data_IF_370475186031
#
_entry.id   IF_370475186031
#
_cell.length_a   1.000
_cell.length_b   1.000
_cell.length_c   1.000
_cell.angle_alpha   90.00
_cell.angle_beta   90.00
_cell.angle_gamma   90.00
#
_symmetry.space_group_name_H-M   'P 1'
#
loop_
_entity.id
_entity.type
_entity.pdbx_description
1 polymer ?
#
# COMPACT_ATOMS: atom_id res chain seq x y z
N UNK A 1 -21.34 27.02 22.42
CA UNK A 1 -20.54 26.95 21.43
C UNK A 1 -20.37 26.01 20.31
N UNK A 2 -21.38 25.23 19.84
CA UNK A 2 -21.70 23.86 19.44
C UNK A 2 -22.29 24.09 18.08
N UNK A 3 -23.32 25.06 18.37
CA UNK A 3 -24.16 25.41 17.50
C UNK A 3 -23.81 26.01 15.70
N UNK A 4 -22.94 26.68 16.13
CA UNK A 4 -22.38 27.34 14.77
C UNK A 4 -20.90 26.48 14.19
N UNK A 5 -20.51 25.69 14.73
CA UNK A 5 -19.29 24.96 13.91
C UNK A 5 -19.62 24.14 12.61
N UNK A 6 -20.89 23.47 13.04
CA UNK A 6 -21.36 22.16 12.09
C UNK A 6 -21.96 22.70 10.78
N UNK A 7 -22.69 24.07 10.83
CA UNK A 7 -23.32 24.42 9.71
C UNK A 7 -22.40 25.36 8.92
N UNK A 8 -20.79 25.76 9.10
CA UNK A 8 -19.82 26.14 8.54
C UNK A 8 -19.12 25.02 8.06
N UNK A 9 -19.10 23.79 8.76
CA UNK A 9 -18.56 22.57 8.30
C UNK A 9 -18.98 22.27 6.91
N UNK A 10 -20.35 22.10 7.33
CA UNK A 10 -21.54 21.64 6.22
C UNK A 10 -20.93 22.39 4.59
N UNK A 11 -21.06 23.55 5.21
CA UNK A 11 -20.86 24.95 3.89
C UNK A 11 -19.69 24.67 2.98
N UNK A 12 -18.11 24.23 3.96
CA UNK A 12 -17.16 23.56 3.40
C UNK A 12 -17.02 22.84 2.75
N UNK A 13 -17.39 21.78 2.82
CA UNK A 13 -17.82 20.41 2.44
C UNK A 13 -18.70 20.29 1.17
N UNK A 14 -19.95 21.14 0.98
CA UNK A 14 -20.32 21.25 -0.27
C UNK A 14 -19.64 22.24 -1.15
N UNK A 15 -19.10 23.17 -0.81
CA UNK A 15 -17.81 24.29 -1.45
C UNK A 15 -16.47 23.03 -2.72
N UNK A 16 -15.90 21.79 -1.42
CA UNK A 16 -15.26 21.48 -1.80
C UNK A 16 -15.82 20.28 -2.56
N UNK A 17 -16.82 19.73 -2.49
CA UNK A 17 -17.92 18.41 -3.36
C UNK A 17 -17.40 19.25 -4.75
N UNK A 18 -18.20 20.81 -4.82
CA UNK A 18 -19.08 21.18 -5.56
C UNK A 18 -17.54 21.54 -6.79
N UNK A 19 -16.37 21.78 -6.02
CA UNK A 19 -15.08 22.07 -7.13
C UNK A 19 -14.36 20.94 -7.31
N UNK A 20 -14.74 19.89 -6.78
CA UNK A 20 -14.21 18.40 -7.29
C UNK A 20 -14.09 18.20 -8.60
N UNK A 21 -13.29 17.68 -9.93
CA UNK A 21 -13.72 17.41 -11.30
C UNK A 21 -14.80 16.30 -10.85
N UNK A 22 -15.81 15.82 -12.21
CA UNK A 22 -16.47 14.60 -11.93
C UNK A 22 -15.80 13.54 -12.39
N UNK A 23 -14.44 13.80 -13.35
CA UNK A 23 -14.06 12.45 -13.79
C UNK A 23 -13.11 11.94 -12.32
N UNK A 24 -12.99 12.70 -11.34
CA UNK A 24 -11.92 11.98 -9.90
C UNK A 24 -12.51 10.91 -9.67
N UNK A 25 -11.68 9.98 -9.46
CA UNK A 25 -12.18 8.24 -8.42
C UNK A 25 -11.73 8.43 -7.64
N UNK A 26 -13.25 8.71 -6.82
CA UNK A 26 -13.05 9.58 -5.03
C UNK A 26 -12.85 7.92 -4.07
N UNK A 27 -12.89 6.99 -4.65
CA UNK A 27 -12.68 5.78 -3.90
C UNK A 27 -11.18 5.33 -3.95
N UNK A 28 -10.44 5.45 -4.87
CA UNK A 28 -8.73 5.46 -5.19
C UNK A 28 -8.54 6.73 -4.21
N UNK A 29 -8.96 7.77 -3.76
CA UNK A 29 -8.85 8.78 -3.09
C UNK A 29 -8.62 8.25 -1.43
N UNK A 30 -9.70 7.93 -1.20
CA UNK A 30 -10.36 6.72 -0.15
C UNK A 30 -9.33 6.39 0.39
N UNK A 31 -9.18 5.19 -0.36
CA UNK A 31 -7.84 4.37 -0.13
C UNK A 31 -6.61 4.81 -0.02
N UNK A 32 -6.19 6.06 -0.58
CA UNK A 32 -5.18 6.34 -0.48
C UNK A 32 -5.11 7.34 1.06
N UNK A 33 -6.23 8.18 1.08
CA UNK A 33 -6.16 8.72 2.62
C UNK A 33 -5.90 7.69 3.85
N UNK A 34 -7.05 6.12 3.51
CA UNK A 34 -7.11 5.14 4.80
C UNK A 34 -5.30 4.91 5.04
N UNK A 35 -4.50 4.67 3.76
CA UNK A 35 -3.32 4.10 3.51
C UNK A 35 -2.36 4.80 4.53
N UNK A 36 -2.52 6.05 4.40
CA UNK A 36 -2.09 7.26 5.21
C UNK A 36 -2.56 7.18 6.56
N UNK A 37 -3.56 6.97 6.64
CA UNK A 37 -3.95 7.04 8.42
C UNK A 37 -3.46 5.86 9.08
N UNK A 38 -3.44 4.52 8.28
CA UNK A 38 -2.92 3.23 8.83
C UNK A 38 -1.24 3.22 9.13
N UNK A 39 -0.51 4.05 8.43
CA UNK A 39 0.60 4.02 8.25
C UNK A 39 1.16 4.92 10.12
N UNK A 40 0.35 6.06 9.86
CA UNK A 40 0.84 7.15 11.04
C UNK A 40 -0.26 6.56 12.03
N UNK A 41 -1.29 5.98 12.62
CA UNK A 41 -1.57 4.94 13.10
C UNK A 41 -0.92 3.94 13.90
N UNK A 42 -0.61 3.47 13.09
CA UNK A 42 0.61 2.30 12.79
C UNK A 42 1.62 2.38 13.88
N UNK A 43 2.75 3.38 13.10
CA UNK A 43 4.04 4.49 14.23
C UNK A 43 3.12 4.50 15.69
N UNK A 44 2.53 5.61 15.72
CA UNK A 44 1.76 5.77 16.75
C UNK A 44 1.65 4.84 17.77
N UNK A 45 0.98 3.79 17.30
CA UNK A 45 0.44 2.44 18.43
C UNK A 45 1.76 1.51 18.72
N UNK A 46 2.17 1.45 17.56
CA UNK A 46 3.66 0.12 17.47
C UNK A 46 4.67 0.60 18.30
N UNK A 47 5.19 2.12 18.21
CA UNK A 47 6.55 3.06 18.74
C UNK A 47 6.16 3.19 19.91
N UNK A 48 7.00 2.69 20.96
CA UNK A 48 7.06 3.14 22.43
C UNK A 48 8.65 3.78 22.65
N UNK A 49 8.52 5.64 23.11
CA UNK A 49 9.78 5.54 23.66
C UNK A 49 9.43 5.88 24.96
N UNK A 50 10.22 5.02 25.57
CA UNK A 50 10.56 4.46 26.98
C UNK A 50 11.51 5.40 27.05
N UNK A 51 11.12 6.24 28.96
CA UNK A 51 12.33 7.20 29.44
C UNK A 51 12.62 6.67 30.71
N UNK A 52 13.66 6.08 30.71
CA UNK A 52 14.76 5.40 31.86
C UNK A 52 15.49 6.29 32.66
N UNK A 53 15.47 6.28 33.76
CA UNK A 53 16.58 7.79 34.78
C UNK A 53 17.79 6.48 34.65
N UNK A 54 18.89 7.43 34.02
CA UNK A 54 20.25 6.81 34.10
C UNK A 54 21.29 7.44 34.95
N UNK A 55 22.33 7.27 34.93
CA UNK A 55 23.95 8.09 35.60
C UNK A 55 23.60 9.37 35.47
N UNK A 56 23.59 9.82 34.09
CA UNK A 56 23.42 11.19 33.72
C UNK A 56 22.30 11.82 33.46
N UNK A 57 21.43 11.14 33.94
CA UNK A 57 19.95 11.89 33.38
C UNK A 57 18.90 10.65 32.40
N UNK A 58 18.11 11.03 31.92
CA UNK A 58 17.21 10.78 31.08
C UNK A 58 17.99 9.55 29.86
N UNK A 59 17.39 8.23 29.62
CA UNK A 59 18.06 7.77 28.43
C UNK A 59 16.75 7.28 27.61
N UNK A 60 16.95 7.50 26.29
CA UNK A 60 15.33 7.20 25.65
C UNK A 60 16.09 5.69 25.08
N UNK A 61 14.49 5.05 24.85
CA UNK A 61 14.59 3.44 24.23
C UNK A 61 13.59 3.40 23.51
N UNK A 62 13.29 3.33 21.95
CA UNK A 62 12.68 2.93 21.55
C UNK A 62 12.01 1.68 21.67
N UNK A 63 11.05 0.61 21.80
CA UNK A 63 10.44 -0.24 21.94
C UNK A 63 9.30 -0.42 21.01
N UNK A 64 8.94 -1.35 20.70
CA UNK A 64 7.68 -1.96 20.14
C UNK A 64 7.01 -2.50 21.61
N UNK A 65 5.52 -2.09 21.14
CA UNK A 65 4.89 -3.20 22.27
C UNK A 65 4.36 -4.94 22.03
N UNK A 66 4.65 -5.07 20.19
CA UNK A 66 4.54 -6.29 19.80
C UNK A 66 5.67 -7.32 20.09
N UNK A 67 7.44 -6.40 20.77
CA UNK A 67 7.93 -7.59 21.50
C UNK A 67 7.56 -8.43 22.86
N UNK A 68 6.74 -7.66 23.82
CA UNK A 68 6.44 -7.73 24.72
C UNK A 68 5.10 -8.53 24.86
N UNK A 69 4.24 -8.25 23.80
CA UNK A 69 2.35 -8.03 23.87
C UNK A 69 2.14 -9.13 22.53
N UNK A 70 3.59 -10.22 22.00
CA UNK A 70 3.12 -10.52 20.57
C UNK A 70 1.63 -11.09 20.12
N UNK A 71 1.18 -11.26 21.14
CA UNK A 71 -0.49 -11.69 20.53
C UNK A 71 -1.14 -10.38 19.88
N UNK A 72 -0.80 -9.30 20.08
CA UNK A 72 -1.24 -7.84 20.00
C UNK A 72 -1.18 -8.11 17.89
N UNK A 73 -0.11 -8.72 17.27
CA UNK A 73 0.36 -8.71 15.82
C UNK A 73 -0.52 -9.24 15.24
N UNK A 74 -1.79 -10.35 15.20
CA UNK A 74 -2.64 -10.17 14.09
C UNK A 74 -3.41 -8.28 13.97
N UNK A 75 -3.85 -7.91 14.97
CA UNK A 75 -3.82 -6.37 15.52
C UNK A 75 -3.32 -5.55 14.76
N UNK A 76 -2.05 -5.58 14.73
CA UNK A 76 -0.64 -4.79 13.66
C UNK A 76 -1.01 -4.95 12.20
N UNK A 77 -1.78 -6.03 12.19
CA UNK A 77 -2.00 -6.00 9.82
C UNK A 77 -3.13 -5.11 10.00
N UNK A 78 -3.94 -4.33 10.41
CA UNK A 78 -5.05 -3.25 10.24
C UNK A 78 -3.89 -2.09 9.99
N UNK A 79 -2.81 -1.91 10.55
CA UNK A 79 -2.05 -0.67 10.26
C UNK A 79 -0.55 -0.71 9.23
N UNK A 80 -0.58 -2.02 8.68
CA UNK A 80 -0.15 -2.48 7.52
C UNK A 80 -0.34 -2.07 6.75
N UNK A 81 -0.47 -0.84 5.77
CA UNK A 81 -0.84 -0.30 4.85
C UNK A 81 -0.29 -0.05 3.75
N UNK A 82 1.22 -0.18 3.48
CA UNK A 82 2.30 -0.11 2.43
C UNK A 82 1.81 -0.43 1.27
N UNK A 83 1.12 -1.38 0.92
CA UNK A 83 1.06 -2.63 -0.35
C UNK A 83 -0.76 -1.77 -0.79
N UNK A 84 -1.32 -0.95 0.13
CA UNK A 84 -2.41 -0.37 -0.51
C UNK A 84 -2.27 0.55 -0.99
N UNK A 85 -0.97 1.48 -0.65
CA UNK A 85 -0.27 3.03 -1.13
C UNK A 85 0.20 2.49 -2.40
N UNK A 86 1.43 1.50 -2.22
CA UNK A 86 1.81 1.55 -3.55
C UNK A 86 0.63 0.59 -4.85
N UNK A 87 -0.40 0.16 -4.30
CA UNK A 87 -1.64 -0.36 -5.45
C UNK A 87 -1.96 1.18 -6.24
N UNK A 88 -2.23 1.93 -4.95
CA UNK A 88 -3.37 3.46 -5.53
C UNK A 88 -2.02 4.01 -6.16
N UNK A 89 -0.50 4.05 -5.67
CA UNK A 89 0.44 4.46 -6.45
C UNK A 89 0.57 4.41 -8.01
N UNK A 90 0.58 2.96 -7.85
CA UNK A 90 0.65 2.28 -9.70
C UNK A 90 -0.86 2.88 -10.67
N UNK A 91 -1.69 2.77 -9.71
CA UNK A 91 -2.92 3.44 -10.75
C UNK A 91 -2.63 4.98 -10.76
N UNK A 92 -2.12 5.55 -10.18
CA UNK A 92 -1.85 7.06 -10.39
C UNK A 92 -0.99 7.24 -11.19
N UNK A 93 0.35 6.45 -11.14
CA UNK A 93 0.65 6.05 -12.18
C UNK A 93 0.62 6.47 -13.83
N UNK A 94 -0.07 5.29 -13.41
CA UNK A 94 -0.37 4.31 -15.06
C UNK A 94 -2.09 6.05 -15.85
N UNK A 95 -2.22 6.34 -14.94
CA UNK A 95 -3.08 7.65 -15.24
C UNK A 95 -2.68 8.68 -15.67
N UNK A 96 -1.90 8.66 -15.20
CA UNK A 96 -1.13 10.31 -15.24
C UNK A 96 -0.06 10.31 -16.32
N UNK A 97 0.71 9.07 -16.59
CA UNK A 97 1.64 8.96 -17.46
C UNK A 97 1.50 9.04 -19.11
N UNK A 98 1.27 9.91 -19.44
CA UNK A 98 1.45 10.26 -20.97
C UNK A 98 2.91 11.00 -21.47
N UNK A 99 3.28 10.21 -22.44
CA UNK A 99 4.61 10.66 -23.37
C UNK A 99 5.74 10.85 -22.67
N UNK A 100 5.68 12.14 -22.77
CA UNK A 100 7.03 12.87 -22.12
C UNK A 100 7.21 12.18 -20.97
N UNK A 101 8.34 11.12 -20.53
CA UNK A 101 8.90 10.84 -18.97
C UNK A 101 9.26 11.68 -18.19
N UNK A 102 10.41 12.70 -19.06
CA UNK A 102 11.54 13.28 -18.59
C UNK A 102 10.70 14.31 -17.09
N UNK A 103 9.51 15.01 -18.36
CA UNK A 103 8.98 16.14 -17.58
C UNK A 103 8.14 15.65 -16.56
N UNK A 104 7.16 14.71 -16.95
CA UNK A 104 6.44 13.67 -15.68
C UNK A 104 6.91 13.47 -15.00
N UNK A 105 8.30 12.45 -14.52
CA UNK A 105 8.98 12.41 -13.62
C UNK A 105 9.83 13.24 -13.04
N UNK A 106 10.39 13.98 -13.81
CA UNK A 106 10.82 15.80 -12.96
C UNK A 106 9.80 16.05 -11.71
N UNK A 107 8.24 16.17 -12.30
CA UNK A 107 7.30 16.82 -11.51
C UNK A 107 6.95 16.18 -10.76
N UNK A 108 7.12 14.83 -10.71
CA UNK A 108 6.49 13.81 -9.79
C UNK A 108 7.52 13.66 -8.29
N UNK A 109 8.91 13.86 -8.61
CA UNK A 109 9.94 13.90 -7.59
C UNK A 109 10.16 15.00 -6.91
N UNK A 110 9.81 16.39 -7.95
CA UNK A 110 9.69 17.40 -7.19
C UNK A 110 8.70 17.72 -6.14
N UNK A 111 7.64 17.04 -6.40
CA UNK A 111 6.38 16.60 -5.72
C UNK A 111 7.15 15.55 -4.66
N UNK A 112 7.64 14.83 -4.17
CA UNK A 112 8.10 14.37 -3.34
C UNK A 112 9.25 14.96 -2.33
N UNK A 113 10.32 15.27 -3.16
CA UNK A 113 11.44 15.93 -2.65
C UNK A 113 11.25 17.02 -1.90
N UNK A 114 10.31 18.26 -2.80
CA UNK A 114 10.29 19.57 -2.21
C UNK A 114 9.62 19.33 -0.02
N UNK A 115 8.91 18.76 0.45
CA UNK A 115 8.37 18.37 1.52
C UNK A 115 9.09 18.08 2.18
N UNK A 116 10.43 16.88 1.70
CA UNK A 116 11.32 16.29 2.77
C UNK A 116 12.65 16.94 2.78
N UNK A 117 12.81 17.95 1.56
CA UNK A 117 13.79 19.31 2.22
C UNK A 117 13.47 19.98 3.02
N UNK A 118 12.22 20.90 3.39
CA UNK A 118 11.66 21.32 4.26
C UNK A 118 11.95 20.46 5.70
N UNK A 119 11.59 19.17 5.89
CA UNK A 119 11.69 18.50 6.46
C UNK A 119 13.12 18.64 7.45
N UNK A 120 14.62 18.47 6.42
CA UNK A 120 15.76 18.24 6.71
C UNK A 120 16.17 19.39 7.26
N UNK A 121 15.40 20.52 6.01
CA UNK A 121 15.84 22.00 6.76
C UNK A 121 15.50 22.67 7.88
N UNK A 122 14.48 22.05 8.74
CA UNK A 122 14.38 22.15 9.79
C UNK A 122 14.99 20.91 10.82
N UNK A 123 14.98 19.92 10.59
CA UNK A 123 15.44 19.12 11.76
C UNK A 123 17.24 18.84 11.45
N UNK A 124 17.78 19.67 10.71
CA UNK A 124 19.36 19.68 10.40
C UNK A 124 20.04 20.69 11.44
N UNK A 125 19.50 21.75 11.43
CA UNK A 125 19.90 22.92 12.75
C UNK A 125 19.43 22.44 13.98
N UNK A 126 18.02 22.10 14.18
CA UNK A 126 17.74 21.25 15.31
C UNK A 126 18.35 20.53 15.69
N UNK A 127 18.50 19.37 14.97
CA UNK A 127 19.53 18.40 15.82
C UNK A 127 20.90 19.13 16.37
N UNK A 128 21.70 19.77 15.45
CA UNK A 128 23.03 20.80 15.43
C UNK A 128 22.82 21.21 16.85
N UNK A 129 21.76 21.79 16.98
CA UNK A 129 21.59 22.70 18.19
C UNK A 129 21.25 21.81 19.06
N UNK A 130 20.70 20.84 19.61
CA UNK A 130 20.50 19.54 20.92
C UNK A 130 21.72 19.10 21.12
N UNK A 131 22.79 18.90 20.09
CA UNK A 131 24.29 18.14 20.45
C UNK A 131 25.08 19.41 20.62
N UNK A 132 24.76 20.26 20.21
CA UNK A 132 25.82 21.31 20.55
C UNK A 132 25.84 21.69 22.04
N UNK A 133 24.76 22.03 22.19
CA UNK A 133 24.45 22.25 23.75
C UNK A 133 24.14 21.58 24.76
N UNK A 134 24.62 20.48 24.41
CA UNK A 134 24.67 18.91 25.15
C UNK A 134 23.41 18.82 25.83
N UNK A 135 22.22 19.12 25.68
CA UNK A 135 20.81 18.83 26.03
C UNK A 135 20.26 17.68 25.62
N UNK A 136 21.05 17.10 24.94
CA UNK A 136 20.31 15.33 24.32
C UNK A 136 21.71 14.80 24.30
N UNK A 137 21.54 13.84 24.82
CA UNK A 137 22.92 12.87 24.61
C UNK A 137 23.08 12.04 22.91
N UNK A 138 24.25 11.96 22.78
CA UNK A 138 24.18 11.32 20.89
C UNK A 138 23.52 10.58 21.13
N UNK A 139 23.57 9.52 22.05
CA UNK A 139 22.84 7.89 21.65
C UNK A 139 21.09 8.49 21.64
N UNK A 140 20.61 9.08 22.74
CA UNK A 140 19.18 9.72 22.54
C UNK A 140 18.66 10.76 21.09
N UNK A 141 19.75 11.38 20.51
CA UNK A 141 19.68 12.22 19.29
C UNK A 141 20.00 11.53 18.32
N UNK A 142 20.71 9.82 18.19
CA UNK A 142 20.08 8.79 17.52
C UNK A 142 19.01 8.57 17.33
N UNK A 143 18.44 8.12 18.42
CA UNK A 143 17.05 7.40 18.03
C UNK A 143 16.12 8.29 18.01
N UNK A 144 16.10 9.41 18.07
CA UNK A 144 15.06 11.00 17.70
C UNK A 144 14.84 10.89 16.31
N UNK A 145 16.44 10.90 15.64
CA UNK A 145 16.70 11.11 14.28
C UNK A 145 16.15 9.97 13.58
N UNK A 146 16.34 8.56 13.77
CA UNK A 146 15.89 7.31 13.41
C UNK A 146 14.41 7.42 13.33
N UNK A 147 13.71 8.17 14.60
CA UNK A 147 12.52 7.95 14.25
C UNK A 147 11.78 8.71 13.24
N UNK A 148 12.38 9.99 13.11
CA UNK A 148 11.97 11.21 12.48
C UNK A 148 12.58 10.68 10.95
N UNK A 149 13.54 9.96 10.47
CA UNK A 149 14.24 9.37 9.19
C UNK A 149 13.89 8.67 8.46
N UNK A 150 12.78 7.62 9.34
CA UNK A 150 12.79 6.18 8.79
C UNK A 150 11.76 6.15 8.12
N UNK A 151 10.90 7.01 8.23
CA UNK A 151 9.42 7.31 6.91
C UNK A 151 10.17 7.35 5.54
N UNK A 152 11.32 8.23 5.65
CA UNK A 152 12.02 8.55 3.84
C UNK A 152 12.26 7.23 3.22
N UNK A 153 12.62 6.33 4.09
CA UNK A 153 12.90 4.79 2.93
C UNK A 153 12.02 4.62 2.12
N UNK A 154 10.29 4.68 2.67
CA UNK A 154 9.09 4.33 1.65
C UNK A 154 9.70 5.22 0.36
N UNK A 155 10.06 6.59 0.72
CA UNK A 155 9.84 7.49 -0.25
C UNK A 155 10.71 7.45 -1.77
N UNK A 156 11.88 6.86 -0.98
CA UNK A 156 12.75 6.50 -1.82
C UNK A 156 12.49 5.36 -2.78
N UNK A 157 11.61 4.47 -2.19
CA UNK A 157 10.90 2.93 -2.81
C UNK A 157 10.05 4.05 -3.74
N UNK A 158 8.93 4.57 -3.46
CA UNK A 158 8.40 4.85 -4.05
C UNK A 158 8.77 6.02 -5.28
N UNK A 159 10.06 6.54 -5.18
CA UNK A 159 10.92 7.53 -6.41
C UNK A 159 11.44 6.54 -7.25
N UNK A 160 11.59 4.90 -7.04
CA UNK A 160 12.04 4.33 -7.70
C UNK A 160 11.25 3.85 -8.73
N UNK A 161 10.22 3.00 -7.73
CA UNK A 161 8.78 2.85 -8.79
C UNK A 161 7.87 3.51 -9.19
N UNK A 162 7.81 4.95 -9.05
CA UNK A 162 7.95 6.26 -10.41
C UNK A 162 8.93 6.34 -11.43
N UNK A 163 9.98 6.21 -11.13
CA UNK A 163 10.81 5.43 -12.03
C UNK A 163 10.89 4.80 -13.06
N UNK A 164 10.91 3.72 -12.67
CA UNK A 164 10.28 2.38 -13.11
C UNK A 164 8.76 2.19 -13.85
N UNK A 165 7.85 3.34 -13.99
CA UNK A 165 6.57 3.40 -14.25
C UNK A 165 6.82 2.76 -15.81
N UNK A 166 7.24 3.58 -17.06
CA UNK A 166 6.98 3.14 -18.18
C UNK A 166 7.57 1.19 -18.85
N UNK A 167 8.54 0.88 -17.89
CA UNK A 167 8.73 -0.63 -17.93
C UNK A 167 7.95 -1.31 -16.78
N UNK A 168 6.96 -0.93 -16.05
CA UNK A 168 5.92 -1.48 -15.29
C UNK A 168 4.88 -1.47 -15.91
N UNK A 169 4.39 -0.40 -17.16
CA UNK A 169 3.18 -0.39 -17.99
C UNK A 169 3.34 -0.98 -19.01
N UNK A 170 5.04 -1.41 -19.62
CA UNK A 170 5.03 -1.93 -21.13
C UNK A 170 5.07 -3.83 -20.32
N UNK A 171 5.57 -3.92 -19.35
CA UNK A 171 4.76 -5.72 -18.50
C UNK A 171 3.60 -5.59 -18.34
N UNK A 172 2.93 -4.78 -17.78
CA UNK A 172 1.25 -5.03 -17.65
C UNK A 172 0.96 -4.92 -19.26
N UNK A 173 1.42 -4.22 -20.14
CA UNK A 173 0.62 -4.34 -21.46
C UNK A 173 1.19 -5.52 -21.95
N UNK A 174 1.62 -6.40 -21.81
CA UNK A 174 2.54 -7.55 -22.35
C UNK A 174 2.12 -8.77 -21.98
N UNK A 175 2.12 -8.78 -20.73
CA UNK A 175 1.73 -9.99 -19.87
C UNK A 175 0.19 -9.19 -18.63
N UNK A 176 -0.65 -8.30 -18.74
CA UNK A 176 -1.47 -8.19 -17.53
C UNK A 176 -1.45 -8.54 -16.16
N UNK A 177 -1.97 -8.83 -15.10
CA UNK A 177 -1.96 -9.34 -14.13
C UNK A 177 -0.61 -9.98 -13.89
N UNK A 178 -0.07 -11.38 -14.52
CA UNK A 178 0.96 -11.69 -14.65
C UNK A 178 2.20 -11.10 -14.50
N UNK A 179 2.32 -9.75 -15.07
CA UNK A 179 3.44 -8.91 -14.92
C UNK A 179 3.75 -9.06 -13.48
N UNK A 180 2.90 -9.21 -12.40
CA UNK A 180 2.98 -9.44 -10.78
C UNK A 180 3.97 -10.49 -10.67
N UNK A 181 3.71 -11.35 -11.10
CA UNK A 181 4.43 -13.04 -11.08
C UNK A 181 6.01 -12.64 -11.25
N UNK A 182 6.47 -11.64 -11.71
CA UNK A 182 8.05 -11.56 -12.26
C UNK A 182 8.78 -11.33 -10.59
N UNK A 183 8.08 -10.24 -10.17
CA UNK A 183 9.04 -9.49 -8.53
C UNK A 183 8.72 -10.34 -8.09
N UNK A 184 7.32 -10.86 -7.59
CA UNK A 184 7.17 -11.97 -6.50
C UNK A 184 7.73 -13.65 -6.74
N UNK A 185 8.39 -14.00 -7.94
CA UNK A 185 9.06 -14.57 -7.57
C UNK A 185 10.55 -14.32 -7.66
N UNK A 186 11.19 -13.19 -7.57
CA UNK A 186 12.65 -12.66 -7.20
C UNK A 186 12.59 -12.79 -5.79
N UNK A 187 11.06 -12.33 -5.16
CA UNK A 187 10.88 -12.22 -3.53
C UNK A 187 11.31 -13.34 -2.97
N UNK A 188 10.44 -14.50 -3.73
CA UNK A 188 10.94 -16.15 -3.20
C UNK A 188 12.17 -16.60 -3.28
N UNK A 189 12.36 -15.89 -4.39
CA UNK A 189 14.48 -16.63 -4.79
C UNK A 189 15.18 -15.98 -3.51
N UNK A 190 14.99 -14.59 -3.57
CA UNK A 190 15.81 -13.74 -2.52
C UNK A 190 15.68 -14.48 -0.78
N UNK A 191 14.25 -15.09 -0.65
CA UNK A 191 13.85 -15.25 0.51
C UNK A 191 14.58 -16.93 1.17
N UNK A 192 14.23 -17.79 -0.33
CA UNK A 192 15.16 -19.13 -0.30
C UNK A 192 16.74 -18.82 -0.51
N UNK A 193 17.04 -18.06 -1.05
CA UNK A 193 18.55 -18.27 -1.10
C UNK A 193 18.89 -17.42 0.49
N UNK A 194 18.23 -16.59 1.24
CA UNK A 194 18.52 -16.33 2.58
C UNK A 194 18.18 -17.45 3.96
N UNK A 195 17.17 -18.26 3.90
CA UNK A 195 16.57 -18.36 4.74
C UNK A 195 16.53 -20.53 4.62
N UNK A 196 16.98 -20.97 3.55
CA UNK A 196 16.97 -22.16 3.21
C UNK A 196 18.84 -22.45 2.54
N UNK A 197 18.59 -21.47 1.88
CA UNK A 197 20.22 -21.66 1.25
C UNK A 197 21.41 -21.03 1.81
N UNK A 198 21.47 -20.36 3.37
CA UNK A 198 22.55 -20.31 4.16
C UNK A 198 23.23 -19.11 3.38
N UNK A 199 22.77 -18.73 2.23
CA UNK A 199 22.98 -17.03 1.44
C UNK A 199 23.44 -16.10 2.32
N UNK A 200 24.22 -15.30 1.60
CA UNK A 200 24.26 -13.68 2.32
C UNK A 200 23.20 -12.74 2.94
N UNK A 201 22.67 -12.22 3.79
CA UNK A 201 21.79 -11.26 4.56
C UNK A 201 21.16 -9.86 3.25
N UNK A 202 22.62 -9.66 2.44
CA UNK A 202 22.55 -8.82 1.84
C UNK A 202 21.39 -9.34 0.26
N UNK A 203 21.63 -10.52 0.31
CA UNK A 203 20.34 -10.94 -0.85
C UNK A 203 19.11 -10.03 -0.46
N UNK A 204 18.83 -10.09 0.13
CA UNK A 204 17.12 -9.77 0.85
C UNK A 204 16.77 -8.03 -0.09
N UNK A 205 17.97 -6.88 0.39
CA UNK A 205 17.80 -6.27 -0.12
C UNK A 205 17.18 -5.83 -1.58
N UNK A 206 17.30 -6.53 -2.31
CA UNK A 206 16.23 -6.44 -3.91
C UNK A 206 14.98 -6.75 -3.45
N UNK A 207 14.94 -7.08 -2.35
CA UNK A 207 12.85 -7.39 -2.04
C UNK A 207 12.64 -6.06 -1.91
N UNK A 208 13.38 -4.69 -1.22
CA UNK A 208 13.04 -3.89 -0.98
C UNK A 208 12.40 -3.23 -2.55
N UNK A 209 12.77 -3.40 -3.73
CA UNK A 209 12.33 -3.27 -4.54
C UNK A 209 10.92 -3.57 -5.43
N UNK A 210 11.75 -4.65 -5.41
CA UNK A 210 10.84 -6.27 -6.30
C UNK A 210 9.25 -6.32 -5.12
N UNK A 211 9.44 -6.48 -3.75
CA UNK A 211 8.30 -7.02 -3.27
C UNK A 211 7.07 -5.40 -3.52
N UNK A 212 7.76 -4.07 -3.60
CA UNK A 212 6.50 -3.39 -3.49
C UNK A 212 6.46 -2.95 -5.02
N UNK A 213 6.91 -3.83 -5.65
CA UNK A 213 6.79 -3.92 -7.40
C UNK A 213 5.31 -4.54 -7.37
N UNK A 214 5.00 -5.76 -6.55
CA UNK A 214 4.06 -6.41 -6.73
C UNK A 214 2.49 -5.54 -6.36
N UNK A 215 2.24 -4.82 -5.42
CA UNK A 215 0.87 -4.00 -5.31
C UNK A 215 0.78 -3.20 -6.44
N UNK A 216 2.18 -2.57 -6.63
CA UNK A 216 2.17 -1.46 -8.09
C UNK A 216 1.80 -1.97 -9.45
N UNK A 217 2.47 -3.03 -9.73
CA UNK A 217 2.23 -3.70 -11.30
C UNK A 217 0.62 -4.16 -10.83
N UNK A 218 -0.12 -4.64 -9.59
CA UNK A 218 -1.22 -5.13 -9.56
C UNK A 218 -2.35 -3.53 -9.63
N UNK A 219 -1.51 -2.18 -9.27
CA UNK A 219 -2.29 -1.00 -9.38
C UNK A 219 -2.30 -0.59 -11.03
N UNK A 220 -1.21 -0.79 -11.66
CA UNK A 220 -1.29 -0.53 -12.98
C UNK A 220 -2.37 -1.23 -13.72
N UNK A 221 -2.37 -2.73 -13.75
CA UNK A 221 -3.58 -3.59 -14.10
C UNK A 221 -4.70 -3.22 -13.82
N UNK A 222 -5.29 -2.62 -12.74
CA UNK A 222 -5.83 -2.04 -12.56
C UNK A 222 -6.61 -0.44 -13.55
N UNK A 223 -5.68 0.18 -12.78
CA UNK A 223 -6.13 1.17 -14.21
C UNK A 223 -6.50 1.08 -15.65
N UNK A 224 -5.80 -0.35 -15.88
CA UNK A 224 -5.59 -0.52 -17.67
C UNK A 224 -7.26 -1.48 -17.40
N UNK A 225 -8.12 -1.58 -16.60
CA UNK A 225 -9.50 -2.68 -16.54
C UNK A 225 -8.84 -4.71 -16.29
N UNK A 226 -8.05 -4.34 -15.46
CA UNK A 226 -7.51 -5.92 -15.56
C UNK A 226 -8.66 -6.78 -14.71
N UNK A 227 -9.37 -5.90 -13.92
CA UNK A 227 -10.67 -6.27 -12.22
C UNK A 227 -11.52 -5.80 -13.18
N UNK A 228 -12.84 -6.07 -13.64
CA UNK A 228 -13.98 -6.03 -14.20
C UNK A 228 -15.01 -6.45 -13.19
N UNK A 229 -15.41 -7.35 -12.32
CA UNK A 229 -15.52 -7.87 -11.44
C UNK A 229 -15.11 -8.12 -9.96
N UNK A 230 -15.71 -9.07 -9.23
CA UNK A 230 -15.08 -9.17 -7.56
C UNK A 230 -14.67 -10.45 -7.97
N UNK A 231 -14.36 -11.35 -8.28
CA UNK A 231 -14.09 -12.88 -8.60
C UNK A 231 -12.43 -12.65 -8.85
N UNK A 232 -11.57 -11.83 -9.16
CA UNK A 232 -10.12 -11.17 -9.32
C UNK A 232 -9.93 -11.54 -7.59
N UNK A 233 -10.55 -10.06 -7.58
CA UNK A 233 -9.83 -9.52 -6.38
C UNK A 233 -10.17 -10.53 -5.06
N UNK A 234 -11.17 -11.15 -5.29
CA UNK A 234 -11.78 -12.38 -4.28
C UNK A 234 -10.98 -13.42 -3.87
N UNK A 235 -10.41 -13.82 -5.16
CA UNK A 235 -9.11 -14.76 -5.46
C UNK A 235 -7.89 -14.16 -4.71
N UNK A 236 -7.70 -13.00 -5.29
CA UNK A 236 -6.40 -12.06 -4.52
C UNK A 236 -6.51 -12.07 -3.04
N UNK A 237 -7.64 -11.91 -2.49
CA UNK A 237 -7.86 -11.86 -0.94
C UNK A 237 -7.76 -12.84 -0.36
N UNK A 238 -8.45 -14.01 -1.05
CA UNK A 238 -8.25 -15.78 -0.67
C UNK A 238 -6.67 -16.28 -0.35
N UNK A 239 -6.31 -16.31 -1.78
CA UNK A 239 -4.87 -16.57 -2.20
C UNK A 239 -3.52 -16.20 -1.55
N UNK A 240 -4.04 -14.70 -1.33
CA UNK A 240 -2.82 -13.76 -0.62
C UNK A 240 -2.76 -14.15 0.46
N UNK A 241 -4.07 -14.44 1.32
CA UNK A 241 -4.21 -14.59 2.96
C UNK A 241 -3.62 -16.07 3.20
N UNK A 242 -4.57 -16.91 2.32
CA UNK A 242 -3.91 -18.23 2.61
C UNK A 242 -2.54 -18.46 2.54
N UNK A 243 -1.91 -17.94 1.68
CA UNK A 243 -0.44 -17.73 1.31
C UNK A 243 0.56 -17.06 2.20
N UNK A 244 0.18 -16.48 2.82
CA UNK A 244 0.89 -15.21 4.38
C UNK A 244 0.30 -16.43 5.28
N UNK A 245 -0.76 -16.89 5.53
CA UNK A 245 -1.12 -18.16 7.24
C UNK A 245 0.06 -19.25 6.53
N UNK A 246 -0.33 -19.36 5.32
CA UNK A 246 0.69 -20.92 5.25
C UNK A 246 2.29 -20.50 5.56
N UNK A 247 2.80 -19.46 5.21
CA UNK A 247 3.95 -18.61 5.19
C UNK A 247 4.41 -18.76 6.75
N UNK A 248 3.44 -18.16 7.31
CA UNK A 248 3.78 -17.58 8.80
C UNK A 248 3.82 -19.14 9.67
N UNK A 249 2.52 -20.06 9.52
CA UNK A 249 2.17 -21.26 10.31
C UNK A 249 3.10 -22.58 10.01
N UNK A 250 3.71 -22.73 8.57
CA UNK A 250 4.66 -23.50 8.14
C UNK A 250 5.92 -23.80 8.33
N UNK A 251 6.06 -22.18 7.51
CA UNK A 251 7.30 -22.23 6.89
C UNK A 251 8.38 -21.12 7.94
N UNK A 252 7.76 -20.78 8.82
CA UNK A 252 8.55 -20.33 9.99
C UNK A 252 8.58 -18.53 9.66
N UNK A 253 8.19 -17.93 9.37
CA UNK A 253 7.84 -16.26 8.78
C UNK A 253 7.49 -15.79 9.92
N UNK A 254 8.18 -14.73 10.58
CA UNK A 254 7.15 -13.87 11.37
C UNK A 254 5.86 -13.56 11.08
N UNK A 255 5.46 -13.54 12.25
CA UNK A 255 4.02 -13.29 12.33
C UNK A 255 3.29 -11.98 12.01
N UNK A 256 4.34 -10.94 12.69
CA UNK A 256 4.22 -9.31 12.35
C UNK A 256 4.42 -9.19 11.21
N UNK A 257 3.55 -8.45 10.48
CA UNK A 257 4.02 -7.79 9.01
C UNK A 257 4.57 -6.04 9.22
N UNK A 258 4.40 -5.57 10.44
CA UNK A 258 5.36 -4.30 10.75
C UNK A 258 7.13 -4.83 11.22
N UNK A 259 7.64 -3.78 11.16
CA UNK A 259 8.80 -3.77 11.98
C UNK A 259 8.79 -3.96 13.67
N UNK A 260 9.55 -4.98 14.29
CA UNK A 260 9.37 -5.35 15.58
C UNK A 260 11.16 -5.37 16.35
N UNK A 261 11.39 -4.25 17.09
CA UNK A 261 12.26 -3.47 17.62
C UNK A 261 13.04 -5.16 18.37
N UNK A 262 14.28 -5.19 17.76
CA UNK A 262 14.94 -6.35 18.32
C UNK A 262 14.82 -7.83 17.75
N UNK A 263 13.57 -7.90 16.81
CA UNK A 263 13.33 -9.09 16.28
C UNK A 263 14.80 -9.49 15.27
N UNK A 264 14.61 -10.72 14.98
CA UNK A 264 16.10 -11.39 13.85
C UNK A 264 15.49 -11.38 13.28
N UNK A 265 14.50 -11.71 12.77
CA UNK A 265 13.61 -11.54 11.27
C UNK A 265 12.50 -10.60 11.06
N UNK A 266 12.40 -9.56 10.43
CA UNK A 266 11.28 -8.80 10.03
C UNK A 266 10.94 -8.93 8.76
N UNK A 267 9.44 -9.08 8.80
CA UNK A 267 8.96 -9.58 7.74
C UNK A 267 8.57 -7.63 6.85
N UNK A 268 9.44 -7.10 6.79
CA UNK A 268 9.47 -5.71 6.49
C UNK A 268 10.43 -5.12 5.81
N UNK A 269 11.67 -5.26 6.69
CA UNK A 269 12.82 -4.36 6.76
C UNK A 269 13.99 -6.07 6.71
N UNK A 270 14.36 -5.77 5.41
CA UNK A 270 13.79 -5.82 4.04
C UNK A 270 12.65 -6.92 3.68
N UNK A 271 11.44 -7.03 3.04
CA UNK A 271 10.51 -7.03 2.83
C UNK A 271 10.70 -8.64 2.84
N UNK A 272 9.60 -9.78 2.73
CA UNK A 272 9.63 -11.04 3.20
C UNK A 272 8.75 -11.18 1.41
N UNK A 273 8.42 -12.41 1.53
CA UNK A 273 7.30 -13.03 0.79
C UNK A 273 5.85 -13.44 1.72
N UNK A 274 5.91 -13.25 3.03
CA UNK A 274 4.88 -13.37 3.55
C UNK A 274 3.88 -12.00 3.72
N UNK A 275 5.15 -10.70 3.70
CA UNK A 275 4.42 -9.39 3.56
C UNK A 275 4.01 -8.71 2.21
N UNK A 276 4.39 -9.55 1.04
CA UNK A 276 4.25 -9.21 -0.20
C UNK A 276 2.82 -10.03 -0.50
N UNK A 277 2.84 -11.64 0.10
CA UNK A 277 1.49 -12.08 -0.23
C UNK A 277 0.00 -11.61 0.82
N UNK A 278 0.73 -11.15 1.85
CA UNK A 278 -0.46 -10.48 2.87
C UNK A 278 -0.77 -9.22 2.10
N UNK A 279 0.52 -8.16 1.31
CA UNK A 279 0.36 -7.05 0.58
C UNK A 279 -0.73 -7.64 -0.67
N UNK A 280 -0.73 -8.75 -1.52
CA UNK A 280 -2.03 -9.31 -2.25
C UNK A 280 -3.19 -9.08 -2.13
N UNK A 281 -2.96 -9.81 -1.02
CA UNK A 281 -4.20 -10.09 0.34
C UNK A 281 -5.00 -8.72 0.17
N UNK A 282 -4.46 -7.48 0.91
CA UNK A 282 -4.80 -6.46 0.81
C UNK A 282 -5.15 -5.48 -0.77
N UNK A 283 -4.50 -5.80 -1.54
CA UNK A 283 -4.69 -5.11 -2.96
C UNK A 283 -6.15 -5.69 -3.00
N UNK A 284 -6.43 -7.10 -3.19
CA UNK A 284 -7.72 -8.09 -3.30
C UNK A 284 -8.93 -7.39 -2.57
N UNK A 285 -8.18 -6.80 -0.93
CA UNK A 285 -9.55 -6.43 -0.05
C UNK A 285 -9.71 -4.44 -0.80
N UNK A 286 -9.34 -3.98 -0.98
CA UNK A 286 -8.92 -2.53 -1.45
C UNK A 286 -9.52 -2.04 -2.76
N UNK A 287 -9.85 -3.38 -4.04
CA UNK A 287 -10.35 -3.80 -4.92
C UNK A 287 -12.21 -3.97 -4.53
N UNK A 288 -12.22 -5.03 -4.02
CA UNK A 288 -13.65 -4.93 -3.32
C UNK A 288 -14.09 -4.07 -2.33
N UNK A 289 -13.43 -3.67 -1.70
CA UNK A 289 -13.88 -2.20 -1.03
C UNK A 289 -14.63 -0.96 -1.84
N UNK A 290 -13.64 -0.67 -3.23
CA UNK A 290 -13.69 0.02 -4.55
C UNK A 290 -15.54 0.60 -4.23
N UNK A 291 -16.53 -0.01 -4.33
CA UNK A 291 -17.37 0.35 -4.58
C UNK A 291 -18.46 0.80 -3.09
N UNK A 292 -18.20 0.07 -1.89
CA UNK A 292 -18.48 0.94 -0.71
C UNK A 292 -17.59 2.08 -0.19
N UNK A 293 -16.61 2.38 -0.81
CA UNK A 293 -15.91 3.37 -0.61
C UNK A 293 -16.45 4.60 -1.19
N UNK A 294 -16.61 4.05 -3.13
CA UNK A 294 -17.08 5.04 -3.67
C UNK A 294 -18.80 5.50 -3.29
N UNK A 295 -19.72 5.06 -2.61
CA UNK A 295 -20.59 5.06 -1.98
C UNK A 295 -20.72 6.14 -0.91
N UNK A 296 -20.05 5.71 0.23
CA UNK A 296 -19.26 6.61 1.08
C UNK A 296 -18.86 7.90 1.09
N UNK A 297 -17.99 7.92 -0.46
CA UNK A 297 -18.01 9.38 -0.86
C UNK A 297 -18.39 9.97 -1.51
N UNK A 298 -19.91 9.75 -1.78
CA UNK A 298 -20.98 10.74 -2.09
C UNK A 298 -21.36 11.58 -0.91
N UNK A 299 -20.90 11.24 -0.14
CA UNK A 299 -21.17 12.02 1.65
C UNK A 299 -20.48 13.42 1.50
N UNK A 300 -20.73 14.37 1.70
CA UNK A 300 -19.79 15.88 0.76
C UNK A 300 -18.42 15.85 2.01
N UNK A 301 -19.32 15.17 3.58
CA UNK A 301 -18.44 15.60 4.58
C UNK A 301 -17.04 14.52 4.60
N UNK A 302 -17.52 13.37 4.35
CA UNK A 302 -16.72 12.18 4.21
C UNK A 302 -16.01 12.20 3.12
N UNK A 303 -16.08 13.16 1.74
CA UNK A 303 -15.25 13.35 0.74
C UNK A 303 -14.45 14.41 1.24
N UNK A 304 -14.65 15.26 1.79
CA UNK A 304 -13.89 16.55 2.19
C UNK A 304 -12.79 16.26 3.36
N UNK A 305 -12.92 15.41 3.79
CA UNK A 305 -12.34 14.78 5.28
C UNK A 305 -11.19 13.77 4.05
N UNK A 306 -11.46 13.37 3.26
CA UNK A 306 -10.47 12.42 2.36
C UNK A 306 -10.17 13.14 1.66
N UNK A 307 -10.49 14.90 1.05
CA UNK A 307 -9.59 15.45 0.40
C UNK A 307 -8.81 16.09 0.79
N UNK A 308 -8.96 16.93 2.34
CA UNK A 308 -8.21 17.42 3.26
C UNK A 308 -7.13 16.38 3.16
N UNK A 309 -6.88 15.40 3.72
CA UNK A 309 -5.92 14.11 4.07
C UNK A 309 -5.13 14.37 2.45
N UNK A 310 -5.77 13.96 1.91
CA UNK A 310 -4.93 13.83 0.29
C UNK A 310 -4.30 14.99 -0.19
N UNK A 311 -4.94 16.16 0.09
CA UNK A 311 -3.91 17.70 -0.30
C UNK A 311 -2.95 17.54 0.54
N UNK A 312 -2.59 17.30 1.53
CA UNK A 312 -2.23 17.29 3.33
C UNK A 312 -1.24 16.04 3.18
N UNK A 313 -1.15 14.94 1.99
CA UNK A 313 -0.75 14.05 2.16
C UNK A 313 1.01 13.89 2.62
N UNK A 314 1.77 14.69 1.82
CA UNK A 314 2.83 14.58 2.11
C UNK A 314 3.33 14.94 3.80
N UNK A 315 2.67 16.18 3.64
CA UNK A 315 2.70 17.24 5.45
C UNK A 315 2.40 15.82 6.10
N UNK A 316 1.30 15.40 6.10
CA UNK A 316 0.56 14.43 7.35
C UNK A 316 1.88 13.37 7.60
N UNK A 317 2.23 12.80 6.27
CA UNK A 317 3.52 11.78 6.37
C UNK A 317 4.66 11.71 7.02
N UNK A 318 5.11 13.14 6.53
CA UNK A 318 6.46 13.65 6.66
C UNK A 318 6.70 13.80 8.64
N UNK A 319 5.36 14.38 8.69
CA UNK A 319 5.26 15.19 9.95
C UNK A 319 5.08 14.70 11.76
N UNK A 320 4.16 12.99 11.27
CA UNK A 320 3.33 12.34 12.70
C UNK A 320 4.80 11.69 13.03
N UNK A 321 5.88 11.37 13.14
CA UNK A 321 6.54 11.65 14.15
C UNK A 321 7.57 12.59 14.52
N UNK A 322 7.54 13.27 13.94
CA UNK A 322 7.75 14.67 14.62
C UNK A 322 6.68 14.97 15.78
N UNK A 323 5.29 14.56 15.40
CA UNK A 323 4.37 15.32 16.17
C UNK A 323 4.16 13.92 17.47
N UNK A 324 4.65 12.92 17.47
CA UNK A 324 4.61 11.70 18.08
C UNK A 324 5.71 12.58 19.56
N UNK A 325 6.79 12.72 18.60
CA UNK A 325 7.58 13.23 19.57
C UNK A 325 8.07 14.22 20.39
N UNK A 326 7.41 15.33 19.69
CA UNK A 326 6.67 16.66 20.82
C UNK A 326 5.56 16.36 21.82
N UNK A 327 4.63 15.49 21.29
CA UNK A 327 3.59 15.48 22.32
C UNK A 327 3.90 14.61 23.10
N UNK A 328 4.96 13.58 23.00
CA UNK A 328 6.17 12.81 24.35
C UNK A 328 6.92 14.13 25.23
N UNK A 329 7.92 14.48 24.40
CA UNK A 329 8.80 15.67 24.85
C UNK A 329 8.12 16.89 25.91
N UNK A 330 6.34 17.19 25.35
CA UNK A 330 5.78 18.31 26.00
C UNK A 330 5.39 17.42 27.39
N UNK A 331 5.01 16.16 27.25
CA UNK A 331 4.61 15.15 28.19
C UNK A 331 5.68 14.90 29.79
N UNK A 332 7.12 15.18 29.04
CA UNK A 332 7.90 15.28 30.02
C UNK A 332 7.72 16.23 31.26
N UNK A 333 7.58 17.39 31.20
CA UNK A 333 7.46 18.40 31.74
C UNK A 333 6.49 18.15 32.94
N UNK A 334 5.35 17.25 32.57
CA UNK A 334 4.79 16.37 33.85
C UNK A 334 4.59 15.64 34.33
N UNK A 335 6.75 14.92 34.20
CA UNK A 335 7.19 13.76 35.05
C UNK A 335 6.68 12.63 34.08
N UNK A 336 6.80 11.38 34.22
CA UNK A 336 6.98 10.14 33.83
C UNK A 336 5.40 9.83 33.16
N UNK A 337 4.91 9.66 31.74
CA UNK A 337 3.17 9.54 31.96
C UNK A 337 3.28 8.11 31.67
N UNK A 338 2.00 7.58 32.12
CA UNK A 338 1.65 6.06 31.73
C UNK A 338 1.37 5.86 30.06
N UNK A 339 1.76 4.81 29.32
CA UNK A 339 1.28 5.02 28.29
C UNK A 339 2.28 5.83 27.14
N UNK A 340 2.98 6.54 27.77
CA UNK A 340 3.80 7.94 26.37
C UNK A 340 5.42 7.45 27.05
N UNK A 341 5.81 7.25 28.62
CA UNK A 341 7.26 6.75 28.65
C UNK A 341 7.52 5.91 29.13
N UNK A 342 6.24 5.01 29.49
CA UNK A 342 6.39 3.88 30.46
C UNK A 342 6.60 3.03 29.27
N UNK A 343 7.47 1.24 29.50
CA UNK A 343 7.51 0.29 28.86
C UNK A 343 6.04 -0.19 28.23
N UNK A 344 6.13 -0.97 27.12
CA UNK A 344 4.82 -1.44 26.91
C UNK A 344 4.44 -3.03 27.04
N UNK A 345 4.23 -3.01 28.82
CA UNK A 345 4.35 -4.23 29.52
C UNK A 345 2.96 -5.03 29.47
N UNK A 346 1.74 -4.42 29.42
CA UNK A 346 0.75 -4.52 29.48
C UNK A 346 -0.59 -4.04 28.61
N UNK A 347 -1.75 -5.17 28.47
CA UNK A 347 -2.80 -4.25 27.71
C UNK A 347 -3.42 -2.97 27.99
N UNK A 348 -2.89 -2.23 29.43
CA UNK A 348 -3.18 -1.10 29.93
C UNK A 348 -2.68 -0.68 29.30
N UNK A 349 -1.35 -0.36 29.05
CA UNK A 349 -0.84 0.59 28.49
C UNK A 349 -0.94 0.95 26.88
N UNK A 350 -1.93 0.16 26.49
CA UNK A 350 -2.67 0.31 24.76
C UNK A 350 -3.69 1.17 25.01
N UNK A 351 -4.56 1.05 26.56
CA UNK A 351 -5.41 1.68 26.61
C UNK A 351 -4.88 3.07 27.06
N UNK A 352 -3.89 3.18 27.83
CA UNK A 352 -3.24 4.57 27.69
C UNK A 352 -2.57 5.10 26.46
N UNK A 353 -2.00 4.81 25.68
CA UNK A 353 -1.51 4.69 24.68
C UNK A 353 -2.46 5.46 23.56
N UNK A 354 -3.84 4.66 23.39
CA UNK A 354 -5.03 5.43 23.01
C UNK A 354 -5.55 6.47 23.32
N UNK A 355 -5.20 7.17 24.16
CA UNK A 355 -5.80 7.94 25.10
C UNK A 355 -4.62 9.74 24.73
N UNK A 356 -3.77 8.89 24.47
CA UNK A 356 -2.93 10.03 23.82
C UNK A 356 -2.57 10.40 22.25
N UNK A 357 -3.84 9.61 21.71
CA UNK A 357 -3.71 9.94 19.92
C UNK A 357 -4.66 11.28 20.20
N UNK A 358 -5.10 11.55 20.65
CA UNK A 358 -5.90 13.38 20.17
C UNK A 358 -4.44 13.98 20.35
N UNK A 359 -3.71 13.91 21.28
CA UNK A 359 -2.51 14.98 21.69
C UNK A 359 -1.22 14.46 19.96
N UNK A 360 -1.28 13.71 20.07
CA UNK A 360 -0.25 13.77 18.48
C UNK A 360 -1.41 14.37 17.55
N UNK A 361 -2.46 13.76 17.18
CA UNK A 361 -3.18 14.48 16.23
C UNK A 361 -3.31 15.78 16.24
N UNK A 362 -3.86 16.70 17.40
CA UNK A 362 -3.42 17.80 17.46
C UNK A 362 -2.36 18.71 17.69
N UNK A 363 -0.72 17.91 17.60
CA UNK A 363 0.42 18.37 17.50
C UNK A 363 0.49 18.24 15.79
N UNK A 364 -0.04 17.28 15.40
CA UNK A 364 0.16 16.72 13.70
C UNK A 364 -0.83 17.80 13.02
N UNK A 365 -1.57 18.16 13.72
CA UNK A 365 -2.51 18.97 12.88
C UNK A 365 -1.66 21.17 13.22
N UNK A 366 -1.23 20.77 14.31
CA UNK A 366 -0.46 21.98 14.33
C UNK A 366 0.77 22.36 13.20
N UNK A 367 1.59 21.40 12.92
CA UNK A 367 2.70 20.75 12.27
C UNK A 367 2.25 21.41 11.06
N UNK A 368 0.75 20.49 10.77
CA UNK A 368 0.49 20.95 9.33
C UNK A 368 0.11 22.11 8.80
N UNK A 369 -0.48 22.77 10.34
CA UNK A 369 -0.93 24.64 10.11
C UNK A 369 0.41 24.98 9.05
N UNK A 370 1.31 24.91 9.93
CA UNK A 370 2.94 25.67 9.84
C UNK A 370 3.21 25.28 8.19
N UNK A 371 3.54 23.89 7.67
CA UNK A 371 3.98 23.53 7.13
C UNK A 371 3.15 23.10 5.29
N UNK A 372 1.98 23.09 5.64
CA UNK A 372 0.83 22.63 4.50
C UNK A 372 1.36 23.37 3.07
N UNK A 373 2.32 24.87 3.28
CA UNK A 373 2.38 25.26 1.95
C UNK A 373 3.82 25.11 1.47
N UNK A 374 4.88 23.89 2.11
CA UNK A 374 5.60 23.19 1.43
C UNK A 374 5.05 22.95 0.20
N UNK A 375 4.12 22.19 0.46
CA UNK A 375 3.30 21.00 -0.81
C UNK A 375 3.19 21.92 -1.90
N UNK A 376 2.63 22.92 -1.50
CA UNK A 376 2.10 23.88 -2.85
C UNK A 376 3.35 24.45 -3.93
N UNK A 377 2.87 23.86 -4.98
CA UNK A 377 4.14 24.66 -6.25
C UNK A 377 4.21 26.04 -6.36
N UNK A 378 5.27 26.54 -6.36
CA UNK A 378 5.51 28.37 -6.32
C UNK A 378 4.47 28.42 -7.98
N UNK A 379 4.25 29.70 -7.60
CA UNK A 379 2.80 29.99 -8.86
C UNK A 379 4.09 31.01 -9.42
N UNK A 380 4.01 30.14 -10.89
CA UNK A 380 4.72 30.66 -12.26
C UNK A 380 4.24 32.39 -11.85
N UNK A 381 5.01 33.39 -11.92
CA UNK A 381 4.76 34.36 -11.98
C UNK A 381 3.65 35.02 -13.48
N UNK A 382 2.37 35.31 -13.25
CA UNK A 382 2.15 35.73 -14.41
C UNK A 382 2.94 36.36 -15.03
N UNK A 383 3.44 35.73 -16.66
CA UNK A 383 3.91 36.58 -17.92
C UNK A 383 3.42 37.89 -18.25
N UNK A 384 4.10 38.68 -17.31
CA UNK A 384 3.54 40.13 -17.75
C UNK A 384 3.73 39.99 -19.01
N UNK A 385 2.92 40.04 -20.36
CA UNK A 385 2.61 40.38 -21.69
C UNK A 385 1.91 39.95 -22.14
N UNK A 386 0.64 41.48 -22.63
CA UNK A 386 -0.31 41.07 -23.36
C UNK A 386 -1.57 40.96 -23.12
N UNK A 387 -2.27 41.91 -23.00
CA UNK A 387 -3.67 41.89 -23.08
C UNK A 387 -4.56 40.84 -23.65
N UNK A 388 -4.96 40.05 -23.43
CA UNK A 388 -5.76 39.23 -23.78
C UNK A 388 -6.31 37.96 -22.26
N UNK A 389 -7.71 38.12 -22.36
CA UNK A 389 -8.98 37.26 -21.28
C UNK A 389 -8.35 36.52 -21.10
N UNK A 390 -7.28 36.42 -19.66
CA UNK A 390 -7.21 35.07 -19.53
C UNK A 390 -8.04 34.30 -18.42
N UNK A 391 -9.13 32.92 -19.56
CA UNK A 391 -9.37 31.96 -19.17
C UNK A 391 -8.56 31.42 -18.19
N UNK A 392 -8.84 30.83 -17.07
CA UNK A 392 -8.44 30.15 -15.74
C UNK A 392 -8.01 28.48 -16.73
N UNK A 393 -6.34 28.41 -17.08
CA UNK A 393 -6.31 27.11 -17.65
C UNK A 393 -6.91 26.01 -16.97
N UNK A 394 -8.26 25.66 -17.13
CA UNK A 394 -8.43 24.15 -16.88
C UNK A 394 -7.25 22.97 -17.04
N UNK A 395 -7.37 22.30 -15.97
CA UNK A 395 -6.31 21.18 -16.61
C UNK A 395 -6.64 20.28 -17.30
N UNK A 396 -5.99 19.63 -18.38
CA UNK A 396 -6.37 19.12 -20.08
C UNK A 396 -6.98 18.20 -19.33
N UNK A 397 -8.08 18.37 -19.91
CA UNK A 397 -9.33 17.15 -19.37
C UNK A 397 -9.02 16.30 -20.57
N UNK A 398 -8.62 15.56 -20.59
CA UNK A 398 -8.27 14.50 -21.68
C UNK A 398 -10.02 13.41 -22.15
N UNK A 399 -10.55 13.89 -23.23
CA UNK A 399 -11.76 12.52 -23.45
C UNK A 399 -11.20 11.69 -24.60
N UNK A 400 -10.03 11.44 -24.64
CA UNK A 400 -9.60 10.08 -26.03
C UNK A 400 -9.33 9.21 -25.54
N UNK A 401 -9.56 8.94 -24.12
CA UNK A 401 -9.49 7.66 -23.36
C UNK A 401 -10.21 6.10 -23.90
N UNK A 402 -11.28 6.58 -24.29
CA UNK A 402 -12.63 5.54 -24.19
C UNK A 402 -13.05 5.55 -25.49
N UNK A 403 -12.20 5.50 -26.59
CA UNK A 403 -12.09 4.88 -27.78
C UNK A 403 -11.39 3.32 -28.37
N UNK A 404 -12.99 2.56 -28.01
CA UNK A 404 -12.32 1.09 -28.22
C UNK A 404 -10.55 1.21 -29.70
N UNK A 405 -10.11 0.49 -29.37
CA UNK A 405 -9.09 0.08 -30.39
C UNK A 405 -9.78 -0.15 -31.23
N UNK A 406 -9.72 -0.09 -32.61
CA UNK A 406 -11.05 -0.78 -33.71
C UNK A 406 -9.59 -1.35 -34.76
N UNK A 407 -10.18 -2.81 -34.36
CA UNK A 407 -9.30 -3.73 -35.16
C UNK A 407 -9.23 -3.22 -36.32
N UNK A 408 -8.11 -3.80 -37.45
CA UNK A 408 -7.83 -3.90 -38.55
C UNK A 408 -8.78 -3.76 -39.91
N UNK A 409 -9.25 -2.28 -40.61
CA UNK A 409 -10.36 -1.90 -41.10
C UNK A 409 -10.41 -2.78 -42.30
N UNK A 410 -11.65 -3.45 -42.85
CA UNK A 410 -12.36 -3.93 -44.12
C UNK A 410 -11.83 -2.91 -45.41
N UNK A 411 -11.29 -3.14 -46.35
CA UNK A 411 -11.58 -1.79 -47.49
C UNK A 411 -12.69 -1.68 -47.74
N UNK A 412 -12.98 -0.14 -47.60
CA UNK A 412 -14.66 0.55 -48.25
C UNK A 412 -14.13 0.05 -49.59
N UNK A 413 -14.91 -0.27 -50.48
CA UNK A 413 -15.66 -0.18 -51.77
C UNK A 413 -16.63 1.10 -52.06
N UNK A 414 -15.78 1.67 -53.17
CA UNK A 414 -15.71 3.14 -53.99
C UNK A 414 -17.79 2.85 -54.19
N UNK A 415 -17.95 3.87 -53.58
CA UNK A 415 -19.56 4.90 -53.85
C UNK A 415 -18.95 4.99 -55.48
N UNK A 416 -19.67 4.59 -56.55
CA UNK A 416 -19.92 5.32 -57.94
C UNK A 416 -21.35 5.36 -57.81
N UNK A 417 -22.02 6.59 -58.22
CA UNK A 417 -22.61 7.36 -59.10
C UNK A 417 -24.22 6.63 -58.79
N UNK A 418 -25.36 8.13 -58.67
CA UNK A 418 -26.57 8.21 -58.56
C UNK A 418 -27.32 7.95 -60.11
N UNK A 419 -27.82 7.06 -60.43
CA UNK A 419 -28.74 7.24 -61.61
C UNK A 419 -30.24 7.12 -61.33
N UNK A 420 -31.29 7.63 -61.07
CA UNK A 420 -32.68 7.93 -61.40
C UNK A 420 -33.41 6.18 -62.42
N UNK A 421 -34.19 6.04 -61.66
CA UNK A 421 -35.38 5.67 -62.16
C UNK A 421 -36.38 5.02 -61.34
N UNK A 422 -37.59 5.28 -61.53
CA UNK A 422 -39.12 4.97 -61.30
C UNK A 422 -39.60 3.19 -60.84
N UNK A 423 -40.32 3.50 -59.96
CA UNK A 423 -42.08 3.18 -60.27
C UNK A 423 -42.54 1.70 -60.65
N UNK A 424 -43.25 0.97 -60.58
CA UNK A 424 -44.21 0.42 -60.20
C UNK A 424 -44.57 -1.11 -59.61
N UNK A 425 -45.54 -0.84 -59.00
CA UNK A 425 -46.58 -2.07 -59.09
C UNK A 425 -46.29 -3.62 -58.33
N UNK A 426 -47.13 -3.47 -56.89
CA UNK A 426 -47.25 -4.90 -56.42
C UNK A 426 -48.38 -5.73 -57.48
N UNK A 427 -48.42 -6.71 -56.62
CA UNK A 427 -49.32 -7.68 -55.97
C UNK A 427 -48.46 -8.98 -55.66
N UNK A 428 -49.05 -9.11 -53.96
CA UNK A 428 -48.89 -10.40 -53.58
C UNK A 428 -50.36 -11.32 -53.69
N UNK A 429 -50.62 -12.24 -53.43
CA UNK A 429 -50.40 -13.51 -52.14
C UNK A 429 -50.16 -15.11 -52.82
N UNK A 430 -49.79 -15.66 -52.12
CA UNK A 430 -50.28 -17.22 -52.02
C UNK A 430 -49.38 -18.48 -52.12
N UNK A 431 -49.32 -18.91 -50.48
CA UNK A 431 -49.96 -20.34 -50.33
C UNK A 431 -49.30 -21.40 -50.42
N UNK A 432 -48.82 -22.27 -49.63
CA UNK A 432 -48.91 -23.60 -49.24
C UNK A 432 -47.60 -24.52 -49.25
N UNK A 433 -47.26 -24.88 -48.39
CA UNK A 433 -47.81 -26.11 -47.63
C UNK A 433 -46.68 -27.10 -48.07
N UNK A 434 -46.04 -27.75 -46.81
CA UNK A 434 -45.98 -29.12 -46.93
C UNK A 434 -44.73 -30.02 -46.71
N UNK A 435 -45.22 -30.47 -46.00
CA UNK A 435 -44.50 -32.24 -45.48
C UNK A 435 -43.36 -32.42 -44.81
N UNK A 436 -43.25 -32.86 -43.81
CA UNK A 436 -43.00 -33.98 -43.26
C UNK A 436 -41.73 -34.49 -43.01
N UNK A 437 -41.04 -34.53 -41.68
CA UNK A 437 -40.93 -35.61 -40.64
C UNK A 437 -39.53 -36.42 -40.85
N UNK A 438 -40.26 -36.77 -39.91
CA UNK A 438 -39.46 -38.26 -38.77
C UNK A 438 -37.68 -38.51 -39.15
N UNK A 439 -37.63 -38.97 -37.64
CA UNK A 439 -36.97 -40.04 -36.61
C UNK A 439 -35.40 -40.10 -36.94
N UNK A 440 -34.91 -40.30 -35.57
CA UNK A 440 -35.35 -41.51 -34.34
C UNK A 440 -34.07 -41.29 -33.96
N UNK A 441 -34.25 -41.24 -32.70
CA UNK A 441 -33.84 -42.24 -31.69
C UNK A 441 -32.35 -42.83 -31.87
N UNK A 442 -31.54 -43.06 -30.76
CA UNK A 442 -30.82 -43.62 -29.61
C UNK A 442 -30.11 -44.41 -30.06
N UNK A 443 -28.96 -44.80 -29.55
CA UNK A 443 -28.51 -45.35 -28.81
C UNK A 443 -26.68 -45.26 -27.85
N UNK A 444 -27.21 -45.14 -26.28
CA UNK A 444 -27.00 -46.06 -25.06
C UNK A 444 -26.06 -47.61 -25.54
N UNK A 445 -25.61 -47.64 -24.39
CA UNK A 445 -25.04 -49.10 -23.78
C UNK A 445 -23.27 -48.99 -23.70
N UNK A 446 -22.92 -49.59 -22.89
CA UNK A 446 -21.91 -50.61 -22.18
C UNK A 446 -20.39 -51.03 -22.65
N UNK A 447 -19.70 -51.33 -21.78
CA UNK A 447 -19.42 -52.41 -21.01
C UNK A 447 -18.28 -51.95 -20.04
N UNK A 448 -18.35 -51.54 -19.16
CA UNK A 448 -18.08 -52.64 -17.80
C UNK A 448 -16.62 -53.67 -18.26
N UNK A 449 -15.53 -53.77 -17.29
CA UNK A 449 -15.28 -55.34 -16.61
C UNK A 449 -13.87 -55.37 -16.20
N UNK A 450 -13.57 -55.50 -15.00
CA UNK A 450 -12.53 -56.56 -14.05
C UNK A 450 -11.28 -56.13 -14.46
N UNK A 451 -10.34 -56.28 -13.28
CA UNK A 451 -10.29 -57.49 -12.43
C UNK A 451 -9.34 -57.32 -11.21
N UNK A 452 -9.54 -56.62 -9.58
CA UNK A 452 -8.98 -57.42 -8.72
C UNK A 452 -7.98 -58.48 -9.10
N UNK A 453 -6.63 -57.99 -8.14
CA UNK A 453 -5.94 -59.48 -7.04
C UNK A 453 -5.00 -58.81 -6.46
N UNK A 454 -4.97 -58.98 -5.34
CA UNK A 454 -4.59 -59.65 -3.90
C UNK A 454 -3.43 -58.94 -3.64
N UNK A 455 -3.08 -58.87 -2.56
CA UNK A 455 -1.70 -58.96 -1.70
C UNK A 455 -1.06 -60.67 -1.52
N UNK A 456 -0.36 -60.45 -0.47
CA UNK A 456 0.39 -60.78 0.53
C UNK A 456 1.39 -59.78 0.57
N UNK A 457 2.51 -60.06 1.88
CA UNK A 457 2.05 -60.09 3.33
C UNK A 457 3.38 -60.49 3.79
N UNK A 458 4.17 -60.06 5.05
CA UNK A 458 5.54 -60.42 5.85
C UNK A 458 5.98 -59.61 5.96
N UNK A 459 7.13 -59.26 7.02
CA UNK A 459 6.36 -59.72 8.30
C UNK A 459 7.82 -58.42 9.39
N UNK A 460 7.49 -58.23 10.51
CA UNK A 460 8.51 -57.90 11.31
C UNK A 460 8.85 -59.28 12.45
N UNK A 461 10.29 -59.07 12.82
CA UNK A 461 10.15 -58.27 14.23
C UNK A 461 11.96 -58.13 14.04
N UNK A 462 11.77 -57.15 15.33
CA UNK A 462 12.04 -56.87 16.85
C UNK A 462 13.43 -56.72 17.35
N UNK A 463 13.78 -56.28 18.47
CA UNK A 463 14.40 -56.41 18.78
C UNK A 463 15.73 -55.22 19.62
N UNK A 464 15.46 -54.49 20.61
CA UNK A 464 16.82 -54.47 21.42
C UNK A 464 16.72 -52.74 21.84
N UNK A 465 16.81 -52.25 22.83
CA UNK A 465 17.63 -51.16 23.64
C UNK A 465 18.94 -52.09 24.49
N UNK A 466 19.49 -51.23 25.33
CA UNK A 466 18.99 -50.22 25.82
C UNK A 466 20.54 -49.53 26.64
N UNK A 467 20.45 -47.98 26.84
CA UNK A 467 20.97 -47.65 28.06
C UNK A 467 22.65 -47.03 27.88
N UNK A 468 22.50 -46.22 28.42
CA UNK A 468 24.24 -45.56 28.80
C UNK A 468 24.54 -43.82 28.77
N UNK A 469 24.41 -43.00 29.45
CA UNK A 469 24.75 -42.40 30.66
C UNK A 469 26.23 -41.45 29.97
N UNK A 470 26.08 -40.13 30.50
CA UNK A 470 27.43 -39.44 30.86
C UNK A 470 28.31 -38.38 29.83
N UNK A 471 27.63 -36.86 30.66
CA UNK A 471 28.30 -35.77 30.87
C UNK A 471 29.33 -35.64 30.30
N UNK A 472 29.47 -34.46 30.15
CA UNK A 472 30.63 -33.47 29.77
C UNK A 472 30.56 -32.24 29.08
N UNK A 473 30.49 -30.86 30.21
CA UNK A 473 30.79 -29.74 30.19
C UNK A 473 31.44 -29.55 29.22
N UNK A 474 31.55 -28.04 28.46
CA UNK A 474 32.26 -26.70 28.68
C UNK A 474 31.91 -25.67 27.94
N UNK A 475 31.57 -24.50 28.59
CA UNK A 475 31.93 -23.01 27.83
C UNK A 475 32.85 -22.79 26.63
N UNK A 476 32.05 -22.37 26.19
CA UNK A 476 32.56 -20.93 25.74
C UNK A 476 31.77 -19.36 24.69
N UNK A 477 32.27 -18.47 25.54
CA UNK A 477 32.03 -17.54 24.97
C UNK A 477 33.34 -16.54 24.03
N UNK A 478 32.48 -16.19 23.24
CA UNK A 478 32.94 -15.32 22.34
C UNK A 478 32.08 -14.86 21.15
N UNK A 479 32.51 -13.43 22.61
CA UNK A 479 31.69 -12.12 21.60
C UNK A 479 32.55 -11.78 19.99
N UNK A 480 31.77 -10.63 19.57
CA UNK A 480 31.66 -9.74 18.48
C UNK A 480 30.76 -8.47 18.62
N UNK A 481 31.91 -7.56 18.40
CA UNK A 481 31.83 -6.43 18.15
C UNK A 481 30.27 -5.43 17.49
#
# INVERSE_FOLDING_TARGET
MTGHVIPRARALAARIDAATPAHRDRAVDALRALAIAGVILGHWLVTALVVTSGRTGHALHDQSPLATMSYLTPVSWVFQTLAIFFLVGGYAAARSYRGDYRSWLRQRLARLSRPVLVLVAVWAPLAAGLYLSGAVSGADLHTVLTLVLDPLWFLGVYAVLTALTPLAVALVRRFGVLAAAFPLIVVAAADAVRFDLGGPSWAGWVNVVAGWLVPYLLGIAWARGAFPGRRGPAMMLAGGAAATAALVLWAGYPASMVGVNGAAISNLNPPTLAVVTFGIAQAGLALLLREPLARLMRRPLAWAAVATVNLSAMTLFLWHQTAFLAGTAAGLAFGRLAGLHTAPASGMWIAERVAWLPVFAVALALLWLVFRRAERAPRRPAARGGGGAVVPAALPGGRDWLRPVRGPGRPRARRLGREEYHREDRPGPGDQAGHEAADGQAVQERVRGRGVDRLPGGGVPGGGGPAGHRDGRADRLVGYR
#
